data_IF_614979245004
#
_entry.id   IF_614979245004
#
_cell.length_a   1.000
_cell.length_b   1.000
_cell.length_c   1.000
_cell.angle_alpha   90.00
_cell.angle_beta   90.00
_cell.angle_gamma   90.00
#
_symmetry.space_group_name_H-M   'P 1'
#
loop_
_entity.id
_entity.type
_entity.pdbx_description
1 polymer ?
#
# COMPACT_ATOMS: atom_id res chain seq x y z
N UNK A 1 14.20 2.85 -13.95
CA UNK A 1 13.77 3.68 -13.18
C UNK A 1 12.13 3.02 -12.72
N UNK A 2 11.56 2.37 -11.97
CA UNK A 2 10.14 2.10 -12.10
C UNK A 2 9.02 3.04 -11.14
N UNK A 3 8.35 3.42 -11.92
CA UNK A 3 6.92 3.92 -11.12
C UNK A 3 5.74 3.34 -11.16
N UNK A 4 5.59 2.60 -9.56
CA UNK A 4 4.53 2.25 -9.12
C UNK A 4 2.83 2.64 -9.69
N UNK A 5 1.87 2.57 -9.80
CA UNK A 5 1.18 2.73 -9.92
C UNK A 5 -0.06 2.15 -9.29
N UNK A 6 -0.51 2.41 -7.92
CA UNK A 6 -1.60 1.20 -7.21
C UNK A 6 -3.28 1.73 -7.96
N UNK A 7 -3.65 1.27 -8.34
CA UNK A 7 -4.94 1.27 -8.58
C UNK A 7 -5.91 0.68 -7.52
N UNK A 8 -6.49 1.60 -7.21
CA UNK A 8 -7.46 1.48 -5.48
C UNK A 8 -8.75 1.00 -6.58
N UNK A 9 -9.32 -0.14 -6.48
CA UNK A 9 -10.64 -0.18 -6.95
C UNK A 9 -11.94 0.02 -5.77
N UNK A 10 -11.65 1.58 -5.60
CA UNK A 10 -12.82 1.95 -4.68
C UNK A 10 -13.99 2.09 -6.44
N UNK A 11 -15.21 1.71 -5.43
CA UNK A 11 -16.26 1.59 -6.82
C UNK A 11 -16.13 2.95 -7.70
N UNK A 12 -15.41 2.89 -8.33
CA UNK A 12 -15.33 3.73 -9.52
C UNK A 12 -16.64 3.34 -10.61
N UNK A 13 -17.87 3.28 -9.87
CA UNK A 13 -18.82 3.16 -10.80
C UNK A 13 -19.42 4.85 -11.82
N UNK A 14 -19.30 5.74 -11.13
CA UNK A 14 -19.47 6.46 -11.81
C UNK A 14 -17.95 7.62 -11.99
N UNK A 15 -17.48 7.52 -12.75
CA UNK A 15 -15.88 8.55 -13.52
C UNK A 15 -15.90 8.82 -14.71
N UNK A 16 -17.56 8.97 -15.26
CA UNK A 16 -17.30 10.04 -16.38
C UNK A 16 -17.79 11.04 -16.60
N UNK A 17 -18.49 11.80 -15.22
CA UNK A 17 -19.12 13.40 -15.37
C UNK A 17 -18.54 13.75 -13.99
N UNK A 18 -18.26 15.02 -14.76
CA UNK A 18 -18.05 16.32 -13.56
C UNK A 18 -16.44 16.32 -13.24
N UNK A 19 -15.93 17.35 -14.69
CA UNK A 19 -14.56 18.23 -14.33
C UNK A 19 -15.42 19.24 -13.41
N UNK A 20 -15.94 18.82 -11.45
CA UNK A 20 -15.88 20.25 -11.07
C UNK A 20 -14.77 20.43 -10.12
N UNK A 21 -14.06 21.18 -9.88
CA UNK A 21 -13.00 21.85 -9.07
C UNK A 21 -13.53 20.85 -7.51
N UNK A 22 -12.74 19.78 -7.57
CA UNK A 22 -13.78 19.01 -6.50
C UNK A 22 -12.43 19.23 -5.37
N UNK A 23 -12.67 20.13 -4.67
CA UNK A 23 -12.34 20.50 -3.33
C UNK A 23 -12.40 18.99 -2.08
N UNK A 24 -11.10 18.63 -2.34
CA UNK A 24 -11.00 17.00 -1.53
C UNK A 24 -10.67 17.25 -0.30
N UNK A 25 -10.67 18.07 0.29
CA UNK A 25 -10.60 18.64 1.38
C UNK A 25 -11.27 19.63 2.20
N UNK A 26 -12.21 19.75 2.80
CA UNK A 26 -13.11 20.55 3.69
C UNK A 26 -12.83 20.57 5.03
N UNK A 27 -12.67 21.87 5.50
CA UNK A 27 -12.09 22.39 6.62
C UNK A 27 -13.39 22.02 7.38
N UNK A 28 -13.29 21.42 9.24
CA UNK A 28 -14.40 20.77 10.05
C UNK A 28 -14.40 22.13 10.75
N UNK A 29 -15.89 22.94 10.62
CA UNK A 29 -16.19 23.85 11.08
C UNK A 29 -15.74 23.75 12.78
N UNK A 30 -15.00 25.22 12.83
CA UNK A 30 -14.66 25.56 14.28
C UNK A 30 -13.77 24.91 15.32
N UNK A 31 -12.55 24.40 13.78
CA UNK A 31 -11.62 23.61 14.54
C UNK A 31 -10.21 24.61 14.43
N UNK A 32 -9.91 25.57 13.77
CA UNK A 32 -9.16 26.48 13.98
C UNK A 32 -8.84 27.26 15.30
N UNK A 33 -7.64 27.81 15.68
CA UNK A 33 -7.13 28.27 17.20
C UNK A 33 -6.41 29.23 16.72
N UNK A 34 -6.08 29.97 17.87
CA UNK A 34 -5.06 31.11 17.79
C UNK A 34 -3.71 30.33 17.01
N UNK A 35 -2.99 29.81 17.60
CA UNK A 35 -1.72 29.05 16.93
C UNK A 35 -1.91 27.66 16.09
N UNK A 36 -2.83 27.46 15.67
CA UNK A 36 -2.92 26.41 14.38
C UNK A 36 -4.17 26.93 13.41
N UNK A 37 -4.43 26.41 11.96
CA UNK A 37 -4.89 26.32 11.39
C UNK A 37 -6.01 25.64 11.37
N UNK A 38 -7.41 25.52 10.48
CA UNK A 38 -8.25 24.53 10.88
C UNK A 38 -8.20 22.73 10.47
N UNK A 39 -9.03 22.14 10.75
CA UNK A 39 -8.94 20.66 10.96
C UNK A 39 -9.24 20.37 9.69
N UNK A 40 -8.44 19.42 8.60
CA UNK A 40 -9.41 19.22 7.34
C UNK A 40 -9.98 17.96 7.59
N UNK A 41 -10.81 17.38 6.31
CA UNK A 41 -11.77 16.03 6.70
C UNK A 41 -11.69 16.28 4.66
N UNK A 42 -11.59 14.86 4.50
CA UNK A 42 -12.03 14.28 3.69
C UNK A 42 -13.73 14.72 3.12
N UNK A 43 -13.74 15.54 1.56
CA UNK A 43 -15.14 16.10 1.78
C UNK A 43 -16.25 15.09 1.34
N UNK A 44 -15.47 13.50 1.13
CA UNK A 44 -16.78 12.24 0.50
C UNK A 44 -17.12 11.85 1.41
N UNK A 45 -16.46 11.98 2.92
CA UNK A 45 -16.95 11.68 4.18
C UNK A 45 -18.10 12.26 4.98
N UNK A 46 -19.11 12.45 5.18
CA UNK A 46 -20.00 13.26 6.48
C UNK A 46 -19.91 12.49 7.68
N UNK A 47 -18.96 11.54 8.11
CA UNK A 47 -18.63 11.35 9.18
C UNK A 47 -17.28 10.26 8.76
N UNK A 48 -16.33 10.42 9.84
CA UNK A 48 -15.04 9.48 9.96
C UNK A 48 -15.95 7.60 10.54
N UNK A 49 -15.67 6.83 9.42
CA UNK A 49 -15.76 6.00 9.47
C UNK A 49 -14.54 4.76 9.80
N UNK A 50 -13.97 4.58 11.26
CA UNK A 50 -13.08 3.94 11.21
C UNK A 50 -12.82 2.47 9.91
N UNK A 51 -13.50 2.40 9.09
CA UNK A 51 -13.24 1.21 8.47
C UNK A 51 -14.73 1.37 7.28
N UNK A 52 -14.65 0.41 6.07
CA UNK A 52 -15.12 0.48 5.45
C UNK A 52 -15.62 -0.95 5.10
N UNK A 53 -17.12 -0.55 5.45
CA UNK A 53 -18.03 -2.42 5.13
C UNK A 53 -17.39 -3.58 4.88
N UNK A 54 -16.51 -3.73 6.25
CA UNK A 54 -15.96 -4.87 6.41
C UNK A 54 -14.90 -5.19 6.06
N UNK A 55 -13.92 -4.27 5.65
CA UNK A 55 -12.30 -4.16 5.71
C UNK A 55 -11.70 -3.33 6.75
N UNK A 56 -11.60 -3.93 7.99
CA UNK A 56 -10.98 -3.41 9.23
C UNK A 56 -9.27 -3.29 9.28
N UNK A 57 -8.46 -4.55 8.47
CA UNK A 57 -7.29 -4.34 8.11
C UNK A 57 -6.54 -4.07 6.78
N UNK A 58 -5.37 -4.02 6.59
CA UNK A 58 -4.68 -4.24 5.07
C UNK A 58 -4.50 -4.98 4.68
N UNK A 59 -4.74 -6.49 5.28
CA UNK A 59 -5.11 -7.87 4.90
C UNK A 59 -6.40 -7.80 4.08
N UNK A 60 -7.39 -7.44 4.66
CA UNK A 60 -8.77 -7.51 4.24
C UNK A 60 -8.91 -6.11 3.32
N UNK A 61 -8.27 -5.43 2.78
CA UNK A 61 -8.23 -4.61 1.69
C UNK A 61 -7.89 -5.05 0.59
N UNK A 62 -6.91 -5.74 0.39
CA UNK A 62 -6.52 -5.94 -1.09
C UNK A 62 -7.40 -7.41 -1.10
N UNK A 63 -7.86 -8.03 -0.55
CA UNK A 63 -8.73 -8.91 -0.18
C UNK A 63 -10.58 -8.56 -1.08
N UNK A 64 -10.47 -7.77 -0.45
CA UNK A 64 -11.64 -7.07 -0.72
C UNK A 64 -12.03 -6.52 -2.64
N UNK A 65 -10.58 -5.68 -2.86
CA UNK A 65 -10.06 -5.05 -3.93
C UNK A 65 -10.35 -6.29 -4.98
N UNK A 66 -10.09 -7.72 -4.78
CA UNK A 66 -10.06 -8.86 -5.49
C UNK A 66 -11.48 -9.20 -6.09
N UNK A 67 -12.07 -9.51 -4.45
CA UNK A 67 -13.52 -9.55 -4.55
C UNK A 67 -14.45 -8.46 -4.96
N UNK A 68 -14.25 -7.57 -5.05
CA UNK A 68 -15.27 -6.76 -6.09
C UNK A 68 -14.73 -6.32 -8.02
N UNK A 69 -13.41 -6.80 -7.85
CA UNK A 69 -12.90 -6.65 -9.43
C UNK A 69 -11.52 -7.43 -9.48
N UNK A 70 -11.85 -8.93 -9.73
CA UNK A 70 -11.37 -10.25 -9.72
C UNK A 70 -9.51 -9.63 -10.82
N UNK A 71 -10.59 -9.15 -11.73
CA UNK A 71 -9.71 -9.32 -12.89
C UNK A 71 -9.58 -7.79 -13.07
N UNK A 72 -9.39 -7.14 -12.18
CA UNK A 72 -9.49 -5.52 -12.41
C UNK A 72 -7.76 -5.10 -12.48
N UNK A 73 -7.25 -4.11 -12.94
CA UNK A 73 -5.92 -3.59 -13.01
C UNK A 73 -5.88 -2.85 -11.47
N UNK A 74 -4.65 -4.10 -10.79
CA UNK A 74 -4.38 -3.57 -9.40
C UNK A 74 -2.81 -3.00 -9.05
N UNK A 75 -1.43 -3.77 -9.60
CA UNK A 75 -0.51 -2.90 -9.50
C UNK A 75 0.32 -3.24 -10.77
N UNK A 76 0.48 -1.55 -11.44
CA UNK A 76 0.64 -1.73 -12.64
C UNK A 76 2.58 -1.14 -12.58
N UNK A 77 2.76 -2.05 -13.24
CA UNK A 77 4.50 -1.63 -13.90
C UNK A 77 4.68 -1.43 -15.27
N UNK A 78 6.37 -0.52 -15.53
CA UNK A 78 6.44 -0.17 -16.59
C UNK A 78 7.97 -0.16 -17.29
N UNK A 79 7.88 -1.10 -18.16
CA UNK A 79 9.66 -1.06 -18.42
C UNK A 79 10.11 0.48 -19.10
N UNK A 80 11.52 0.22 -19.18
CA UNK A 80 11.88 1.36 -19.92
C UNK A 80 12.67 0.42 -21.36
N UNK A 81 12.08 1.05 -22.95
CA UNK A 81 12.49 0.27 -24.04
C UNK A 81 13.91 0.71 -24.14
N UNK A 82 14.51 -0.06 -25.10
CA UNK A 82 15.93 -0.20 -25.36
C UNK A 82 16.05 1.46 -25.77
N UNK A 83 15.39 1.99 -26.38
CA UNK A 83 15.42 3.10 -26.46
C UNK A 83 15.54 4.32 -25.41
N UNK A 84 15.28 3.58 -24.16
CA UNK A 84 15.44 4.75 -23.01
C UNK A 84 13.73 5.36 -22.45
N UNK A 85 12.93 4.89 -23.65
CA UNK A 85 11.83 5.60 -23.20
C UNK A 85 10.74 4.71 -22.05
N UNK A 86 10.12 5.18 -21.12
CA UNK A 86 8.95 4.66 -20.42
C UNK A 86 7.95 4.29 -21.38
N UNK A 87 7.80 2.73 -21.40
CA UNK A 87 6.43 1.79 -22.54
C UNK A 87 5.60 2.16 -21.73
N UNK A 88 4.22 1.77 -22.22
CA UNK A 88 2.80 1.57 -21.31
C UNK A 88 2.97 1.05 -19.98
N UNK A 89 1.93 1.23 -18.97
CA UNK A 89 1.95 0.80 -17.65
C UNK A 89 0.99 -0.87 -18.51
N UNK A 90 1.78 -1.94 -17.94
CA UNK A 90 1.40 -3.43 -17.74
C UNK A 90 0.59 -4.21 -16.83
N UNK A 91 -0.29 -4.01 -16.59
CA UNK A 91 -1.18 -4.41 -15.18
C UNK A 91 -1.27 -5.43 -14.85
N UNK A 92 -0.81 -5.90 -13.58
CA UNK A 92 -1.03 -7.54 -13.39
C UNK A 92 -2.91 -7.21 -12.29
N UNK A 93 -3.28 -8.42 -12.32
CA UNK A 93 -5.05 -8.11 -12.03
C UNK A 93 -4.72 -8.44 -10.47
N UNK A 94 -5.83 -8.46 -9.47
CA UNK A 94 -6.56 -8.11 -8.32
C UNK A 94 -6.13 -10.13 -7.70
N UNK A 95 -6.52 -10.43 -8.63
CA UNK A 95 -6.47 -12.10 -8.45
C UNK A 95 -4.70 -12.74 -8.62
N UNK A 96 -4.45 -11.98 -9.47
CA UNK A 96 -2.81 -12.54 -10.00
C UNK A 96 -2.09 -11.90 -8.45
N UNK A 97 -2.29 -10.67 -8.00
CA UNK A 97 -1.54 -9.88 -7.35
C UNK A 97 -2.04 -11.36 -5.93
N UNK A 98 -3.19 -11.22 -5.56
CA UNK A 98 -3.44 -11.89 -4.04
C UNK A 98 -2.81 -13.44 -3.96
N UNK A 99 -2.37 -14.11 -5.37
CA UNK A 99 -2.41 -15.16 -5.66
C UNK A 99 -0.54 -15.24 -5.25
N UNK A 100 0.31 -14.03 -5.80
CA UNK A 100 1.36 -13.70 -5.43
C UNK A 100 1.44 -13.95 -4.01
N UNK A 101 1.21 -12.88 -3.40
CA UNK A 101 0.93 -12.82 -1.86
C UNK A 101 0.96 -13.81 -1.22
N UNK A 102 -0.22 -14.38 -1.24
CA UNK A 102 -0.59 -15.99 -0.90
C UNK A 102 0.72 -17.05 -0.75
N UNK A 103 1.44 -16.93 -2.10
CA UNK A 103 2.50 -18.01 -2.00
C UNK A 103 3.87 -17.40 -1.17
N UNK A 104 4.22 -15.94 -1.84
CA UNK A 104 4.95 -15.39 -0.71
C UNK A 104 4.85 -15.87 0.64
N UNK A 105 3.82 -15.36 1.25
CA UNK A 105 3.48 -15.43 2.99
C UNK A 105 3.98 -17.33 3.31
N UNK A 106 2.85 -17.91 2.14
CA UNK A 106 3.31 -19.45 2.72
C UNK A 106 5.43 -19.99 2.42
N UNK A 107 5.72 -18.96 1.63
CA UNK A 107 7.40 -19.42 1.32
C UNK A 107 7.90 -18.82 2.51
N UNK A 108 7.68 -17.53 3.18
CA UNK A 108 8.40 -17.14 4.17
C UNK A 108 7.99 -18.06 5.88
N UNK A 109 6.88 -18.64 5.85
CA UNK A 109 6.16 -18.92 6.72
C UNK A 109 7.19 -20.54 6.64
N UNK A 110 6.91 -21.11 5.77
CA UNK A 110 7.27 -22.90 5.47
C UNK A 110 9.10 -22.98 5.80
N UNK A 111 9.43 -21.53 5.56
CA UNK A 111 11.23 -21.39 5.41
C UNK A 111 11.30 -20.79 6.85
N UNK A 112 10.81 -20.25 7.77
CA UNK A 112 10.63 -19.67 9.27
C UNK A 112 11.82 -18.62 9.04
N UNK A 113 11.26 -17.91 7.93
CA UNK A 113 12.48 -16.79 7.56
C UNK A 113 11.83 -15.28 8.37
N UNK A 114 10.20 -15.16 8.87
CA UNK A 114 10.38 -13.91 10.27
C UNK A 114 9.96 -14.80 11.58
N UNK A 115 10.84 -14.80 11.92
CA UNK A 115 11.11 -15.12 13.34
C UNK A 115 10.26 -14.08 14.29
N UNK A 116 10.31 -14.30 15.49
CA UNK A 116 9.60 -13.40 16.18
C UNK A 116 10.72 -12.74 16.89
N UNK A 117 10.57 -11.46 16.96
CA UNK A 117 11.36 -10.52 18.08
C UNK A 117 11.28 -10.77 19.32
N UNK A 118 12.14 -9.98 20.24
CA UNK A 118 12.01 -10.00 21.69
C UNK A 118 10.60 -9.61 22.26
N UNK A 119 9.92 -8.93 21.21
CA UNK A 119 8.61 -7.98 21.91
C UNK A 119 7.45 -8.26 20.93
N UNK A 120 7.76 -9.93 20.59
CA UNK A 120 6.73 -11.16 19.81
C UNK A 120 6.18 -10.62 18.33
N UNK A 121 6.67 -9.56 18.06
CA UNK A 121 6.66 -8.90 16.49
C UNK A 121 7.40 -9.77 15.84
N UNK A 122 6.18 -10.52 14.49
CA UNK A 122 6.64 -10.29 13.48
C UNK A 122 7.21 -9.36 12.45
N UNK A 123 8.68 -9.18 11.73
CA UNK A 123 8.78 -7.88 11.05
C UNK A 123 9.25 -8.57 9.71
N UNK A 124 9.22 -7.97 8.93
CA UNK A 124 10.19 -8.43 7.62
C UNK A 124 10.49 -6.93 6.92
N UNK A 125 11.92 -6.58 6.97
CA UNK A 125 13.16 -5.95 6.42
C UNK A 125 12.87 -5.71 5.66
N UNK A 126 12.56 -4.67 4.62
CA UNK A 126 12.33 -4.90 2.66
C UNK A 126 13.36 -3.35 2.50
N UNK A 127 14.45 -3.71 1.96
CA UNK A 127 15.51 -2.88 1.11
C UNK A 127 15.30 -2.88 -0.38
N UNK A 128 14.55 -2.31 -0.87
CA UNK A 128 14.80 -2.12 -2.62
C UNK A 128 13.95 -0.60 -3.18
N UNK A 129 13.57 -0.53 -4.11
CA UNK A 129 13.53 1.06 -4.55
C UNK A 129 11.62 0.11 -4.57
N UNK A 130 10.89 1.35 -4.65
CA UNK A 130 9.33 1.26 -4.19
C UNK A 130 9.14 0.69 -6.31
N UNK A 131 8.91 -0.71 -6.10
CA UNK A 131 8.31 -1.62 -7.01
C UNK A 131 7.05 -2.62 -6.84
N UNK A 132 6.48 -3.30 -7.70
CA UNK A 132 6.10 -3.90 -7.80
C UNK A 132 5.62 -5.30 -6.69
N UNK A 133 6.73 -5.80 -6.70
CA UNK A 133 7.19 -6.79 -5.43
C UNK A 133 7.41 -6.45 -3.99
N UNK A 134 7.92 -4.74 -4.36
CA UNK A 134 7.92 -3.89 -2.54
C UNK A 134 6.46 -4.33 -1.89
N UNK A 135 5.76 -3.98 -2.80
CA UNK A 135 4.27 -4.10 -2.41
C UNK A 135 3.64 -5.38 -2.06
N UNK A 136 3.78 -6.61 -2.79
CA UNK A 136 3.20 -7.86 -3.03
C UNK A 136 4.04 -8.07 -1.60
N UNK A 137 5.53 -8.01 -1.42
CA UNK A 137 6.61 -8.50 -0.20
C UNK A 137 5.29 -7.72 1.16
N UNK A 138 5.08 -6.26 1.29
CA UNK A 138 4.16 -5.85 2.62
C UNK A 138 2.57 -6.58 2.60
N UNK A 139 2.21 -6.91 1.44
CA UNK A 139 1.03 -7.28 1.81
C UNK A 139 1.13 -8.98 1.83
N UNK A 140 2.16 -9.61 2.10
CA UNK A 140 2.42 -11.31 2.43
C UNK A 140 2.79 -10.83 3.53
N UNK A 141 3.58 -10.45 4.28
CA UNK A 141 3.87 -10.49 5.93
C UNK A 141 2.41 -10.01 6.78
N UNK A 142 1.36 -8.81 5.99
CA UNK A 142 0.21 -9.02 6.58
C UNK A 142 -0.48 -10.18 6.60
N UNK A 143 -0.18 -11.33 5.72
CA UNK A 143 -0.85 -12.56 5.48
C UNK A 143 -0.80 -13.38 7.05
N UNK A 144 1.11 -13.05 7.97
CA UNK A 144 1.47 -13.49 8.56
C UNK A 144 0.67 -12.78 9.93
N UNK A 145 0.35 -11.54 10.14
CA UNK A 145 -0.11 -10.89 11.37
C UNK A 145 1.15 -10.05 11.58
N UNK A 146 2.20 -10.21 10.91
CA UNK A 146 3.78 -8.83 10.98
C UNK A 146 3.41 -8.02 10.12
N UNK A 147 4.26 -7.17 10.11
CA UNK A 147 4.60 -5.55 9.74
C UNK A 147 5.90 -5.57 9.06
N UNK A 148 5.74 -4.48 8.05
CA UNK A 148 7.11 -3.91 7.44
C UNK A 148 8.11 -3.11 7.98
N UNK A 149 9.60 -3.13 7.84
CA UNK A 149 10.47 -2.49 8.19
C UNK A 149 11.39 -2.18 6.76
N UNK A 150 10.76 -0.83 6.23
CA UNK A 150 11.13 -0.13 5.32
C UNK A 150 12.43 0.42 5.39
N UNK A 151 13.89 -0.12 4.06
CA UNK A 151 14.85 0.62 4.25
C UNK A 151 15.21 1.19 2.97
N UNK A 152 15.80 2.05 2.72
CA UNK A 152 15.89 3.02 1.76
C UNK A 152 17.77 3.36 1.56
N UNK A 153 18.40 3.56 0.96
CA UNK A 153 19.52 4.26 0.80
C UNK A 153 19.76 5.28 1.23
N UNK A 154 18.85 6.51 1.32
CA UNK A 154 18.61 7.77 1.71
C UNK A 154 18.86 7.60 3.28
N UNK A 155 18.46 7.25 4.11
CA UNK A 155 19.21 7.04 5.16
C UNK A 155 20.28 6.69 5.57
N UNK A 156 21.43 6.68 4.60
CA UNK A 156 22.39 6.12 4.99
C UNK A 156 23.01 4.85 5.58
N UNK A 157 24.14 4.77 5.71
CA UNK A 157 24.74 3.04 5.83
C UNK A 157 24.08 2.96 7.28
N UNK A 158 24.98 4.41 8.60
CA UNK A 158 24.86 3.64 9.42
C UNK A 158 23.20 3.55 10.56
N UNK A 159 22.43 4.71 9.61
CA UNK A 159 20.93 4.54 10.32
C UNK A 159 20.54 3.36 9.80
N UNK A 160 20.50 2.80 8.31
CA UNK A 160 20.45 1.10 8.08
C UNK A 160 20.73 -0.45 9.40
N UNK A 161 21.65 0.26 9.62
CA UNK A 161 22.71 -0.51 10.62
C UNK A 161 21.80 -0.70 12.42
N UNK A 162 21.63 0.42 12.47
CA UNK A 162 20.50 1.08 13.17
C UNK A 162 20.01 0.11 13.48
N UNK A 163 18.79 0.58 12.69
CA UNK A 163 17.50 0.15 12.56
C UNK A 163 17.73 -1.73 12.64
N UNK A 164 18.30 -2.27 11.76
CA UNK A 164 17.96 -3.58 11.74
C UNK A 164 18.65 -4.15 13.01
N UNK A 165 19.44 -3.63 13.76
CA UNK A 165 19.93 -3.98 15.14
C UNK A 165 18.73 -4.27 16.20
N UNK A 166 17.71 -2.87 15.69
CA UNK A 166 16.67 -2.89 16.77
C UNK A 166 15.28 -3.66 16.21
N UNK A 167 15.27 -3.79 14.85
CA UNK A 167 13.92 -4.76 14.44
C UNK A 167 14.60 -6.17 14.00
#
# INVERSE_FOLDING_TARGET
RYFLLYRATVCVSKMTDIIQERQYSVELPHTAQSDRGPIHRASLASSPQLAYEGCYTLYEALRRGRDVSPLGPCLGFRAVSTSGYATPFVYSSYTECVARVNALAAGLDAMELCPKTDDDLVLLGIYMKNCMEWTLSEHSIYCLGGATVPLYDTLGPTTVEFVLNQT
#
